data_IF_967594811875
#
_entry.id   IF_967594811875
#
_cell.length_a   1.000
_cell.length_b   1.000
_cell.length_c   1.000
_cell.angle_alpha   90.00
_cell.angle_beta   90.00
_cell.angle_gamma   90.00
#
_symmetry.space_group_name_H-M   'P 1'
#
loop_
_entity.id
_entity.type
_entity.pdbx_description
1 polymer ?
#
# COMPACT_ATOMS: atom_id res chain seq x y z
N UNK A 1 27.96 -2.17 -3.96
CA UNK A 1 27.96 -4.09 -3.73
C UNK A 1 29.58 -4.61 -3.81
N UNK A 2 29.80 -4.42 -4.90
CA UNK A 2 31.75 -4.95 -4.82
C UNK A 2 32.74 -4.47 -4.02
N UNK A 3 32.49 -2.83 -4.08
CA UNK A 3 33.58 -2.42 -2.67
C UNK A 3 33.46 -2.62 -1.23
N UNK A 4 32.04 -2.76 -0.86
CA UNK A 4 32.14 -2.96 0.70
C UNK A 4 31.36 -4.39 0.70
N UNK A 5 31.58 -5.57 -0.15
CA UNK A 5 31.41 -6.90 0.24
C UNK A 5 30.34 -7.17 0.47
N UNK A 6 29.02 -6.20 -0.10
CA UNK A 6 28.08 -6.80 0.98
C UNK A 6 27.01 -7.31 -0.15
N UNK A 7 26.49 -7.90 0.46
CA UNK A 7 24.96 -9.33 -0.26
C UNK A 7 23.72 -8.05 -0.40
N UNK A 8 22.86 -8.03 -1.63
CA UNK A 8 22.15 -7.83 -2.15
C UNK A 8 21.32 -6.78 -1.25
N UNK A 9 20.61 -7.29 0.18
CA UNK A 9 19.90 -7.15 0.68
C UNK A 9 20.60 -5.22 1.94
N UNK A 10 21.89 -6.03 1.96
CA UNK A 10 22.62 -4.33 2.75
C UNK A 10 23.21 -3.98 1.60
N UNK A 11 23.26 -4.00 0.23
CA UNK A 11 23.06 -2.85 -0.22
C UNK A 11 21.89 -2.10 -0.54
N UNK A 12 20.92 -2.67 -0.93
CA UNK A 12 19.89 -1.73 -0.65
C UNK A 12 19.76 -0.94 0.49
N UNK A 13 20.02 -1.51 1.48
CA UNK A 13 19.92 -0.74 2.81
C UNK A 13 20.83 -0.02 3.02
N UNK A 14 22.17 0.01 2.46
CA UNK A 14 23.29 0.91 2.37
C UNK A 14 22.76 2.38 1.26
N UNK A 15 22.22 1.86 0.53
CA UNK A 15 21.84 3.15 -0.22
C UNK A 15 20.24 3.98 -0.41
N UNK A 16 19.73 3.45 0.92
CA UNK A 16 19.12 4.28 1.25
C UNK A 16 19.37 5.15 2.38
N UNK A 17 20.68 4.47 3.05
CA UNK A 17 21.15 4.94 3.69
C UNK A 17 21.98 6.41 3.86
N UNK A 18 22.65 6.00 2.77
CA UNK A 18 22.69 7.28 1.71
C UNK A 18 22.16 8.30 1.17
N UNK A 19 20.92 7.61 0.40
CA UNK A 19 20.19 8.81 0.47
C UNK A 19 19.49 9.97 1.56
N UNK A 20 19.22 9.14 2.36
CA UNK A 20 18.64 9.88 3.55
C UNK A 20 20.29 10.53 4.19
N UNK A 21 21.46 10.60 3.86
CA UNK A 21 22.42 11.21 4.74
C UNK A 21 21.91 12.52 3.36
N UNK A 22 22.41 12.46 2.31
CA UNK A 22 22.01 13.38 1.48
C UNK A 22 20.72 14.08 0.92
N UNK A 23 19.94 14.45 2.15
CA UNK A 23 18.35 14.68 2.06
C UNK A 23 18.45 16.04 1.16
N UNK A 24 18.90 16.65 1.19
CA UNK A 24 19.01 18.56 0.43
C UNK A 24 18.80 18.52 -0.81
N UNK A 25 19.68 17.71 -0.84
CA UNK A 25 20.08 16.93 -2.70
C UNK A 25 18.61 16.37 -3.17
N UNK A 26 18.28 15.31 -2.44
CA UNK A 26 16.99 14.47 -2.64
C UNK A 26 16.26 15.51 -3.18
N UNK A 27 15.70 16.56 -1.87
CA UNK A 27 14.64 16.98 -1.53
C UNK A 27 14.48 18.35 -3.45
N UNK A 28 15.83 19.30 -3.53
CA UNK A 28 16.32 19.64 -4.43
C UNK A 28 15.78 18.78 -5.76
N UNK A 29 15.89 17.88 -5.89
CA UNK A 29 15.25 17.00 -7.25
C UNK A 29 14.31 16.61 -7.46
N UNK A 30 13.42 16.05 -6.36
CA UNK A 30 12.05 15.73 -6.42
C UNK A 30 11.35 16.89 -6.60
N UNK A 31 11.69 18.23 -5.72
CA UNK A 31 10.97 19.55 -5.99
C UNK A 31 11.02 19.85 -7.60
N UNK A 32 12.24 19.77 -8.25
CA UNK A 32 12.32 19.94 -9.36
C UNK A 32 12.01 19.08 -10.64
N UNK A 33 11.66 17.96 -10.01
CA UNK A 33 10.53 16.98 -11.03
C UNK A 33 9.35 17.48 -11.11
N UNK A 34 9.12 17.25 -9.50
CA UNK A 34 7.28 17.90 -8.85
C UNK A 34 6.73 18.80 -9.88
N UNK A 35 7.31 19.96 -9.75
CA UNK A 35 7.49 21.85 -10.42
C UNK A 35 7.22 21.34 -11.90
N UNK A 36 7.47 20.63 -12.55
CA UNK A 36 7.44 19.86 -13.76
C UNK A 36 6.35 18.86 -14.30
N UNK A 37 5.71 18.19 -13.27
CA UNK A 37 5.34 17.18 -13.45
C UNK A 37 4.24 16.88 -13.14
N UNK A 38 2.82 16.64 -13.48
CA UNK A 38 1.49 16.49 -12.52
C UNK A 38 1.51 15.19 -11.88
N UNK A 39 1.82 14.41 -12.12
CA UNK A 39 2.41 12.99 -11.26
C UNK A 39 3.68 12.54 -11.17
N UNK A 40 4.25 12.54 -9.95
CA UNK A 40 5.60 11.72 -9.74
C UNK A 40 5.41 10.34 -9.38
N UNK A 41 5.75 9.51 -9.95
CA UNK A 41 6.13 7.82 -9.88
C UNK A 41 7.20 7.98 -9.14
N UNK A 42 7.37 7.33 -7.73
CA UNK A 42 8.50 7.05 -6.92
C UNK A 42 8.68 5.40 -6.78
N UNK A 43 9.44 4.51 -7.46
CA UNK A 43 9.67 3.31 -6.95
C UNK A 43 10.54 2.87 -5.94
N UNK A 44 10.02 2.25 -4.85
CA UNK A 44 10.48 1.98 -3.56
C UNK A 44 11.04 0.55 -3.65
N UNK A 45 12.35 0.19 -3.14
CA UNK A 45 12.51 -0.95 -2.57
C UNK A 45 11.23 -1.90 -2.15
N UNK A 46 11.58 -3.33 -2.63
CA UNK A 46 10.39 -4.10 -2.20
C UNK A 46 10.37 -4.60 -0.92
N UNK A 47 11.59 -4.76 -0.16
CA UNK A 47 11.26 -4.79 1.31
C UNK A 47 10.49 -3.83 2.20
N UNK A 48 9.37 -3.78 2.28
CA UNK A 48 8.28 -3.28 3.44
C UNK A 48 9.31 -2.89 4.26
N UNK A 49 9.71 -3.82 5.00
CA UNK A 49 10.45 -3.57 6.51
C UNK A 49 11.64 -2.15 6.69
N UNK A 50 11.88 -1.81 5.47
CA UNK A 50 13.27 -1.14 5.31
C UNK A 50 12.62 0.28 5.36
N UNK A 51 11.34 0.32 4.68
CA UNK A 51 10.67 1.78 4.69
C UNK A 51 10.30 1.90 5.79
N UNK A 52 9.43 1.00 6.61
CA UNK A 52 8.17 1.50 7.79
C UNK A 52 9.41 1.12 8.89
N UNK A 53 10.43 0.10 9.01
CA UNK A 53 10.64 0.50 10.31
C UNK A 53 12.12 0.91 10.59
N UNK A 54 13.02 1.60 9.29
CA UNK A 54 14.48 1.79 9.58
C UNK A 54 14.27 3.65 9.43
N UNK A 55 15.37 4.21 10.18
CA UNK A 55 14.98 5.76 10.11
C UNK A 55 15.24 6.40 9.02
N UNK A 56 16.13 5.76 8.05
CA UNK A 56 16.20 6.01 6.85
C UNK A 56 15.23 6.46 6.28
N UNK A 57 14.43 5.07 5.88
CA UNK A 57 13.28 4.68 4.82
C UNK A 57 12.00 5.77 5.48
N UNK A 58 11.91 6.22 6.91
CA UNK A 58 11.12 6.97 7.27
C UNK A 58 10.96 8.42 6.95
N UNK A 59 12.84 8.66 7.32
CA UNK A 59 13.62 9.94 6.58
C UNK A 59 12.97 10.48 5.23
N UNK A 60 13.38 9.19 4.40
CA UNK A 60 13.06 9.43 3.21
C UNK A 60 11.50 9.94 2.55
N UNK A 61 10.22 9.37 3.48
CA UNK A 61 8.89 9.41 3.32
C UNK A 61 8.64 10.69 3.76
N UNK A 62 9.58 11.22 4.75
CA UNK A 62 9.09 12.91 5.36
C UNK A 62 9.84 13.94 4.22
N UNK A 63 10.63 13.32 3.39
CA UNK A 63 11.41 14.38 2.30
C UNK A 63 10.55 13.94 1.01
N UNK A 64 9.49 13.17 0.77
CA UNK A 64 8.76 13.25 -0.01
C UNK A 64 7.41 13.91 0.51
N UNK A 65 7.25 13.60 1.47
CA UNK A 65 5.71 14.46 1.85
C UNK A 65 6.26 16.35 1.94
N UNK A 66 7.67 16.58 2.18
CA UNK A 66 7.90 18.35 2.06
C UNK A 66 7.72 18.42 0.65
N UNK A 67 8.04 18.06 -0.43
CA UNK A 67 8.14 18.51 -2.08
C UNK A 67 7.13 18.11 -2.76
N UNK A 68 5.97 17.20 -2.09
CA UNK A 68 4.42 16.59 -2.73
C UNK A 68 3.46 15.70 -1.56
N UNK A 69 2.27 15.63 -2.13
CA UNK A 69 1.27 15.06 -1.68
C UNK A 69 1.51 13.73 -2.13
N UNK A 70 1.99 12.79 -1.12
CA UNK A 70 2.09 11.37 -1.92
C UNK A 70 0.94 10.56 -1.15
N UNK A 71 0.71 9.24 -1.67
CA UNK A 71 0.14 8.17 -1.88
C UNK A 71 0.63 7.16 -1.96
N UNK A 72 0.81 6.14 -1.25
CA UNK A 72 1.04 5.11 -1.25
C UNK A 72 0.37 3.84 -1.99
N UNK A 73 1.17 2.78 -2.86
CA UNK A 73 0.56 1.96 -3.53
C UNK A 73 0.97 1.15 -3.52
N UNK A 74 0.34 -0.17 -2.18
CA UNK A 74 0.85 -1.60 -1.66
C UNK A 74 0.11 -2.44 -2.34
N UNK A 75 0.93 -2.96 -3.67
CA UNK A 75 0.63 -3.13 -4.51
C UNK A 75 0.68 -5.07 -3.66
N UNK A 76 -0.35 -5.55 -3.88
CA UNK A 76 -0.85 -7.38 -3.48
C UNK A 76 -0.53 -8.49 -4.75
N UNK A 77 0.18 -9.20 -4.56
CA UNK A 77 0.42 -10.44 -5.28
C UNK A 77 -1.23 -11.56 -5.54
N UNK A 78 -1.95 -11.40 -5.94
CA UNK A 78 -2.55 -12.40 -6.19
C UNK A 78 -2.71 -13.86 -5.60
N UNK A 79 -1.14 -14.67 -6.32
CA UNK A 79 -0.84 -15.95 -5.75
C UNK A 79 -1.42 -15.97 -4.58
N UNK A 80 -1.03 -14.86 -3.54
CA UNK A 80 -0.83 -15.20 -1.78
C UNK A 80 -2.41 -15.13 -1.30
N UNK A 81 -3.67 -15.88 -2.09
CA UNK A 81 -4.75 -16.06 -2.02
C UNK A 81 -5.41 -14.81 -1.25
N UNK A 82 -6.65 -14.62 -1.52
CA UNK A 82 -7.68 -13.47 -1.06
C UNK A 82 -8.77 -13.69 -0.45
N UNK A 83 -8.25 -15.07 0.41
CA UNK A 83 -9.99 -15.67 1.29
C UNK A 83 -9.10 -16.09 2.73
N UNK A 84 -10.36 -16.15 3.47
CA UNK A 84 -9.90 -16.18 4.92
C UNK A 84 -8.70 -15.63 5.50
N UNK A 85 -8.07 -16.42 6.26
CA UNK A 85 -6.94 -15.67 6.84
C UNK A 85 -6.08 -14.76 5.94
N UNK A 86 -5.61 -15.16 5.10
CA UNK A 86 -4.69 -14.19 3.95
C UNK A 86 -5.38 -12.86 3.60
N UNK A 87 -6.89 -12.73 3.56
CA UNK A 87 -7.29 -11.49 3.03
C UNK A 87 -7.49 -10.75 4.35
N UNK A 88 -7.46 -11.16 5.63
CA UNK A 88 -7.59 -10.54 7.21
C UNK A 88 -6.04 -10.16 7.22
N UNK A 89 -4.86 -10.93 6.88
CA UNK A 89 -3.53 -10.47 7.00
C UNK A 89 -3.09 -8.98 6.12
N UNK A 90 -3.87 -9.21 4.97
CA UNK A 90 -3.57 -8.26 3.92
C UNK A 90 -4.69 -6.91 4.10
N UNK A 91 -5.61 -7.29 4.71
CA UNK A 91 -6.08 -5.78 5.05
C UNK A 91 -5.48 -5.27 6.50
N UNK A 92 -4.68 -6.14 7.14
CA UNK A 92 -4.16 -5.22 8.43
C UNK A 92 -3.07 -4.80 7.98
N UNK A 93 -2.51 -5.60 7.19
CA UNK A 93 -0.95 -5.00 6.52
C UNK A 93 -1.05 -3.59 6.22
N UNK A 94 -1.85 -3.26 5.52
CA UNK A 94 -2.40 -2.12 4.77
C UNK A 94 -2.97 -0.79 5.82
N UNK A 95 -3.16 -1.42 6.73
CA UNK A 95 -3.79 -0.48 8.01
C UNK A 95 -1.88 -0.43 8.81
N UNK A 96 -1.49 -1.13 8.45
CA UNK A 96 -0.02 -0.85 9.44
C UNK A 96 0.90 -0.23 8.54
N UNK A 97 1.10 -0.29 7.19
CA UNK A 97 1.42 0.69 6.56
C UNK A 97 1.42 1.59 6.25
N UNK A 98 0.01 2.24 6.20
CA UNK A 98 -0.51 3.60 6.53
C UNK A 98 -0.13 3.97 7.61
N UNK A 99 -0.59 4.15 8.67
CA UNK A 99 -0.22 3.94 10.00
C UNK A 99 0.84 4.46 10.12
N UNK A 100 2.11 3.25 9.74
CA UNK A 100 3.83 3.35 9.83
C UNK A 100 3.94 4.72 8.66
N UNK A 101 4.15 4.82 7.71
CA UNK A 101 4.32 6.18 6.98
C UNK A 101 3.69 7.23 7.39
N UNK A 102 2.43 7.49 7.57
CA UNK A 102 1.63 8.28 8.05
C UNK A 102 1.34 8.74 6.37
N UNK A 103 0.63 8.16 5.49
CA UNK A 103 0.10 8.93 4.10
C UNK A 103 -0.90 7.92 4.08
N UNK A 104 -1.74 8.13 3.19
CA UNK A 104 -2.87 7.58 2.94
C UNK A 104 -2.36 6.60 1.86
N UNK A 105 -2.70 5.30 2.07
CA UNK A 105 -2.15 4.02 1.07
C UNK A 105 -3.15 3.08 0.71
N UNK A 106 -3.21 3.31 -0.74
CA UNK A 106 -4.05 2.09 -1.59
C UNK A 106 -3.58 0.61 -1.32
N UNK A 107 -4.27 -0.12 -1.09
CA UNK A 107 -4.56 -1.73 -1.46
C UNK A 107 -4.80 -2.19 -2.66
N UNK A 108 -3.80 -2.49 -3.83
CA UNK A 108 -4.16 -2.83 -5.34
C UNK A 108 -3.69 -4.10 -5.37
N UNK A 109 -4.21 -4.87 -5.92
CA UNK A 109 -4.45 -6.20 -6.46
C UNK A 109 -3.62 -6.30 -7.94
N UNK A 110 -2.02 -6.37 -7.79
CA UNK A 110 -1.41 -6.60 -8.99
C UNK A 110 -1.38 -8.13 -9.98
N UNK A 111 -1.20 -7.97 -11.22
CA UNK A 111 -1.20 -8.83 -11.98
C UNK A 111 -2.59 -9.61 -12.26
N UNK A 112 -3.68 -9.11 -12.25
CA UNK A 112 -4.90 -9.06 -12.92
C UNK A 112 -5.50 -10.09 -13.69
N UNK A 113 -4.50 -9.81 -14.69
CA UNK A 113 -4.79 -10.91 -15.76
C UNK A 113 -4.78 -12.72 -15.27
N UNK A 114 -3.64 -12.82 -13.94
CA UNK A 114 -3.87 -14.33 -14.04
C UNK A 114 -4.89 -14.66 -12.60
N UNK A 115 -5.79 -13.75 -12.81
CA UNK A 115 -6.87 -14.04 -12.00
C UNK A 115 -8.04 -13.14 -12.08
N UNK A 116 -9.49 -14.58 -12.17
CA UNK A 116 -10.80 -14.43 -12.52
C UNK A 116 -11.41 -13.14 -11.69
N UNK A 117 -10.73 -11.88 -11.75
CA UNK A 117 -11.17 -10.42 -11.02
C UNK A 117 -12.61 -10.54 -10.62
N UNK A 118 -13.18 -10.88 -11.56
CA UNK A 118 -14.96 -11.16 -10.81
C UNK A 118 -15.24 -12.35 -9.77
N UNK A 119 -14.30 -13.00 -9.27
CA UNK A 119 -14.39 -14.11 -8.16
C UNK A 119 -13.72 -13.16 -7.14
N UNK A 120 -12.92 -12.51 -6.94
CA UNK A 120 -12.03 -11.90 -6.14
C UNK A 120 -12.87 -10.44 -5.64
N UNK A 121 -12.72 -9.23 -6.62
CA UNK A 121 -13.48 -8.27 -6.11
C UNK A 121 -15.17 -8.23 -6.67
N UNK A 122 -15.87 -8.59 -6.49
CA UNK A 122 -17.15 -8.71 -6.98
C UNK A 122 -17.85 -8.27 -5.31
N UNK A 123 -17.45 -7.41 -4.80
CA UNK A 123 -18.40 -6.32 -3.52
C UNK A 123 -18.35 -5.28 -3.91
N UNK A 124 -19.38 -4.39 -4.09
CA UNK A 124 -19.60 -2.77 -4.46
C UNK A 124 -19.39 -1.95 -3.29
N UNK A 125 -18.64 -2.81 -2.12
CA UNK A 125 -18.35 -1.93 -0.90
C UNK A 125 -17.59 -3.21 -0.17
N UNK A 126 -16.28 -2.47 0.37
CA UNK A 126 -15.13 -2.77 0.88
C UNK A 126 -15.95 -3.53 2.33
N UNK A 127 -16.85 -3.28 2.95
CA UNK A 127 -17.57 -3.69 4.18
C UNK A 127 -18.49 -4.71 3.98
N UNK A 128 -18.44 -5.20 2.71
CA UNK A 128 -18.85 -6.61 2.53
C UNK A 128 -17.48 -7.99 2.22
N UNK A 129 -16.79 -7.06 1.86
CA UNK A 129 -15.71 -8.09 1.76
C UNK A 129 -15.02 -8.10 3.53
N UNK A 130 -15.25 -7.69 4.24
CA UNK A 130 -14.69 -7.74 5.47
C UNK A 130 -15.35 -8.70 6.28
N UNK A 131 -17.11 -8.53 5.64
CA UNK A 131 -17.84 -9.22 6.72
C UNK A 131 -18.06 -10.56 6.19
N UNK A 132 -17.54 -11.07 4.57
CA UNK A 132 -17.39 -12.56 3.92
C UNK A 132 -15.77 -12.88 4.82
N UNK A 133 -14.77 -12.28 4.69
CA UNK A 133 -13.96 -12.43 5.63
C UNK A 133 -14.05 -13.31 7.19
N UNK A 134 -15.10 -12.32 7.69
CA UNK A 134 -15.17 -12.43 8.98
C UNK A 134 -16.19 -13.93 9.32
N UNK A 135 -17.21 -13.89 8.05
CA UNK A 135 -18.05 -15.07 8.06
C UNK A 135 -17.09 -16.34 7.44
N UNK A 136 -16.26 -16.24 6.90
CA UNK A 136 -14.97 -17.62 6.52
C UNK A 136 -14.26 -17.88 7.72
N UNK A 137 -14.16 -16.89 8.86
CA UNK A 137 -13.15 -16.76 9.73
C UNK A 137 -13.65 -17.77 10.52
N UNK A 138 -15.32 -17.06 10.89
CA UNK A 138 -16.02 -17.87 12.27
C UNK A 138 -15.88 -19.34 11.77
N UNK A 139 -16.06 -19.93 10.53
CA UNK A 139 -16.03 -21.37 10.23
C UNK A 139 -14.68 -21.81 10.77
N UNK A 140 -13.79 -21.38 11.07
CA UNK A 140 -12.40 -22.46 10.77
C UNK A 140 -11.87 -22.38 12.29
N UNK A 141 -12.99 -21.73 13.41
CA UNK A 141 -13.15 -22.40 15.05
C UNK A 141 -11.36 -22.18 15.93
N UNK A 142 -10.36 -21.31 15.51
CA UNK A 142 -9.34 -21.46 16.05
C UNK A 142 -9.60 -20.09 16.72
N UNK A 143 -8.43 -20.30 17.93
CA UNK A 143 -8.42 -18.53 18.56
C UNK A 143 -7.85 -17.80 18.17
N UNK A 144 -6.49 -17.98 17.53
CA UNK A 144 -6.21 -16.94 16.67
C UNK A 144 -7.58 -16.08 15.26
N UNK A 145 -8.56 -17.15 15.11
CA UNK A 145 -9.26 -16.47 13.87
C UNK A 145 -9.99 -15.78 14.68
N UNK A 146 -10.49 -15.78 15.95
CA UNK A 146 -11.53 -15.32 17.17
C UNK A 146 -10.58 -13.75 17.57
N UNK A 147 -9.33 -13.32 17.26
CA UNK A 147 -8.44 -12.54 17.72
C UNK A 147 -8.84 -11.68 16.45
N UNK A 148 -8.32 -12.20 15.41
CA UNK A 148 -8.81 -11.47 13.77
C UNK A 148 -9.55 -11.48 13.58
N UNK A 149 -10.98 -11.74 13.73
CA UNK A 149 -12.45 -11.32 13.61
C UNK A 149 -12.46 -10.27 14.54
N UNK A 150 -12.23 -10.09 16.23
CA UNK A 150 -12.32 -8.88 16.52
C UNK A 150 -11.43 -7.62 16.27
N UNK A 151 -10.30 -8.04 15.64
CA UNK A 151 -9.46 -6.71 15.05
C UNK A 151 -10.16 -6.32 13.93
N UNK A 152 -10.44 -7.08 12.62
CA UNK A 152 -11.38 -6.67 11.99
C UNK A 152 -12.52 -6.00 12.27
N UNK A 153 -13.10 -6.63 12.80
CA UNK A 153 -14.36 -5.50 13.86
C UNK A 153 -14.22 -3.94 13.92
N UNK A 154 -13.50 -3.91 15.15
CA UNK A 154 -12.34 -2.55 15.41
C UNK A 154 -12.22 -1.76 14.14
N UNK A 155 -11.51 -2.37 12.99
CA UNK A 155 -10.71 -1.98 11.82
C UNK A 155 -12.20 -0.89 10.97
N UNK A 156 -13.43 -1.91 10.76
CA UNK A 156 -14.67 -1.87 10.31
C UNK A 156 -15.53 -0.64 11.14
N UNK A 157 -14.87 -0.68 12.07
CA UNK A 157 -15.77 0.57 12.66
C UNK A 157 -14.69 1.97 12.45
N UNK A 158 -13.66 2.27 12.93
CA UNK A 158 -12.88 3.28 12.71
C UNK A 158 -12.32 3.58 11.76
N UNK A 159 -11.94 2.96 10.05
CA UNK A 159 -11.96 2.95 9.08
C UNK A 159 -12.97 3.30 8.20
N UNK A 160 -12.66 3.76 7.10
CA UNK A 160 -13.66 4.30 5.77
C UNK A 160 -13.26 3.04 5.30
N UNK A 161 -14.11 2.36 4.45
CA UNK A 161 -13.75 1.41 3.68
C UNK A 161 -12.72 1.81 2.20
N UNK A 162 -12.01 1.31 1.90
CA UNK A 162 -10.86 1.62 1.09
C UNK A 162 -11.46 0.75 -0.12
N UNK A 163 -11.39 0.94 -1.55
CA UNK A 163 -11.53 -0.26 -2.84
C UNK A 163 -10.66 -0.82 -2.83
N UNK A 164 -10.87 -2.52 -2.56
CA UNK A 164 -9.66 -2.77 -3.09
C UNK A 164 -9.43 -3.20 -4.59
N UNK A 165 -8.33 -1.85 -5.21
CA UNK A 165 -8.48 -2.20 -6.34
C UNK A 165 -7.74 -3.29 -7.45
N UNK A 166 -7.72 -3.51 -9.11
CA UNK A 166 -7.22 -4.78 -9.47
C UNK A 166 -6.68 -3.77 -10.48
N UNK A 167 -5.61 -4.21 -10.55
CA UNK A 167 -4.68 -3.87 -12.29
C UNK A 167 -3.84 -4.74 -12.79
N UNK A 168 -3.58 -4.85 -14.03
CA UNK A 168 -2.85 -5.56 -14.98
C UNK A 168 -1.77 -4.68 -15.61
N UNK A 169 -0.58 -4.39 -15.43
CA UNK A 169 0.28 -3.89 -16.20
C UNK A 169 0.59 -4.63 -17.07
N UNK A 170 0.53 -5.55 -17.87
CA UNK A 170 0.20 -6.37 -18.99
C UNK A 170 -0.82 -6.04 -20.09
N UNK A 171 -1.97 -6.00 -19.68
CA UNK A 171 -2.67 -5.26 -20.82
C UNK A 171 -3.51 -3.83 -20.16
N UNK A 172 -3.23 -2.81 -19.17
CA UNK A 172 -4.03 -1.81 -18.53
C UNK A 172 -5.13 -2.03 -17.67
N UNK A 173 -5.63 -3.13 -17.50
CA UNK A 173 -6.98 -3.08 -16.88
C UNK A 173 -6.51 -2.58 -15.45
N UNK A 174 -7.59 -1.71 -15.01
CA UNK A 174 -7.83 -1.10 -13.98
C UNK A 174 -6.55 0.07 -13.67
N UNK A 175 -5.65 0.86 -14.28
CA UNK A 175 -4.49 1.40 -14.37
C UNK A 175 -5.69 3.26 -14.66
N UNK A 176 -6.72 3.38 -15.32
CA UNK A 176 -7.22 3.89 -14.74
C UNK A 176 -8.45 4.74 -13.87
N UNK A 177 -8.71 3.12 -13.16
CA UNK A 177 -9.22 2.94 -11.93
C UNK A 177 -8.52 3.35 -10.56
N UNK A 178 -7.33 3.09 -10.82
CA UNK A 178 -6.28 3.66 -9.70
C UNK A 178 -5.80 4.89 -10.11
N UNK A 179 -5.83 5.78 -11.25
CA UNK A 179 -5.31 6.77 -11.10
C UNK A 179 -6.80 8.00 -10.59
N UNK A 180 -8.11 7.57 -11.08
CA UNK A 180 -9.09 8.50 -10.52
C UNK A 180 -9.18 7.79 -9.10
N UNK A 181 -9.07 6.94 -8.05
CA UNK A 181 -8.81 6.79 -6.89
C UNK A 181 -7.98 7.31 -6.35
N UNK A 182 -6.48 7.81 -6.79
CA UNK A 182 -5.44 8.39 -6.64
C UNK A 182 -6.15 9.79 -6.19
N UNK A 183 -6.50 10.52 -7.42
CA UNK A 183 -7.38 11.76 -7.27
C UNK A 183 -8.47 12.21 -6.48
N UNK A 184 -9.04 11.07 -5.92
CA UNK A 184 -10.19 10.67 -4.97
C UNK A 184 -10.20 11.01 -3.75
N UNK A 185 -8.80 11.28 -3.19
CA UNK A 185 -8.00 10.81 -2.13
C UNK A 185 -7.50 12.60 -2.17
N UNK A 186 -7.51 13.34 -2.40
CA UNK A 186 -7.07 14.60 -2.22
C UNK A 186 -8.62 15.63 -3.35
N UNK A 187 -9.25 15.14 -3.40
CA UNK A 187 -10.39 15.82 -3.58
C UNK A 187 -10.84 15.95 -2.43
N UNK A 188 -11.37 17.48 -2.04
CA UNK A 188 -12.35 17.81 -0.73
C UNK A 188 -13.57 17.84 -1.18
N UNK A 189 -14.50 17.55 -2.28
CA UNK A 189 -15.55 17.87 -3.09
C UNK A 189 -16.51 16.78 -2.07
N UNK A 190 -16.17 16.00 -1.39
CA UNK A 190 -17.10 14.59 -0.83
C UNK A 190 -17.26 14.76 0.63
N UNK A 191 -17.19 15.79 1.27
CA UNK A 191 -16.80 16.02 2.88
C UNK A 191 -18.40 17.18 2.82
N UNK A 192 -19.11 17.15 2.25
CA UNK A 192 -20.47 17.83 1.89
C UNK A 192 -21.49 16.74 1.96
N UNK A 193 -21.72 15.52 2.26
CA UNK A 193 -23.31 14.94 2.61
C UNK A 193 -22.52 14.27 3.51
#
# INVERSE_FOLDING_TARGET
MLKEGLGPNGAIIRSIDILSENYEYLGKNLMNINSNSDLMIVDTPGQLEILMFRSSGLKLIDIIKEVSKPVGVFLLDPTLGLRGNSAAIVTLTAIVIRLGLGIPTLPVLSKADLINVKSVIYSPSYYTEVEQILNELRSEGEILTDMLVEVLNIVKKYLRPERLLAVSALNGYGIEDLYKAIHEIFCTCGDLT
#
